data_IF_105035899366
#
_entry.id   IF_105035899366
#
_cell.length_a   1.000
_cell.length_b   1.000
_cell.length_c   1.000
_cell.angle_alpha   90.00
_cell.angle_beta   90.00
_cell.angle_gamma   90.00
#
_symmetry.space_group_name_H-M   'P 1'
#
loop_
_entity.id
_entity.type
_entity.pdbx_description
1 polymer ?
#
# COMPACT_ATOMS: atom_id res chain seq x y z
N UNK A 1 -18.22 22.36 -51.96
CA UNK A 1 -17.18 21.71 -51.05
C UNK A 1 -17.39 21.94 -49.90
N UNK A 2 -18.60 21.22 -49.16
CA UNK A 2 -18.31 20.84 -47.58
C UNK A 2 -18.23 19.69 -46.94
N UNK A 3 -16.63 19.97 -46.62
CA UNK A 3 -16.63 18.30 -45.86
C UNK A 3 -16.60 17.85 -44.54
N UNK A 4 -17.66 17.72 -44.49
CA UNK A 4 -17.96 17.21 -42.64
C UNK A 4 -17.37 16.54 -42.17
N UNK A 5 -15.98 16.27 -41.57
CA UNK A 5 -15.58 15.02 -41.40
C UNK A 5 -16.23 14.87 -39.63
N UNK A 6 -16.89 13.43 -39.65
CA UNK A 6 -17.47 12.81 -38.48
C UNK A 6 -16.52 12.51 -37.29
N UNK A 7 -15.96 13.14 -36.56
CA UNK A 7 -15.20 12.23 -35.02
C UNK A 7 -15.95 11.51 -34.83
N UNK A 8 -15.94 10.57 -34.68
CA UNK A 8 -16.40 9.25 -33.67
C UNK A 8 -16.00 10.38 -32.06
N UNK A 9 -16.98 9.79 -31.16
CA UNK A 9 -16.81 9.81 -29.69
C UNK A 9 -15.05 9.10 -28.95
N UNK A 10 -14.11 9.44 -29.13
CA UNK A 10 -13.35 8.70 -28.47
C UNK A 10 -13.95 8.53 -27.18
N UNK A 11 -14.43 7.27 -26.59
CA UNK A 11 -14.31 6.41 -25.88
C UNK A 11 -12.99 6.41 -24.97
N UNK A 12 -13.25 6.74 -23.63
CA UNK A 12 -11.60 7.11 -23.06
C UNK A 12 -11.40 5.53 -22.61
N UNK A 13 -10.61 5.32 -22.88
CA UNK A 13 -10.04 4.24 -22.22
C UNK A 13 -9.16 4.58 -20.83
N UNK A 14 -9.97 4.35 -20.10
CA UNK A 14 -9.88 4.01 -18.38
C UNK A 14 -9.00 3.44 -18.31
N UNK A 15 -7.85 3.74 -18.08
CA UNK A 15 -7.00 2.68 -17.64
C UNK A 15 -6.97 1.22 -17.11
N UNK A 16 -7.32 0.57 -17.62
CA UNK A 16 -7.45 -1.04 -16.83
C UNK A 16 -6.89 -1.32 -15.52
N UNK A 17 -7.69 -0.37 -14.24
CA UNK A 17 -7.18 -1.23 -13.30
C UNK A 17 -7.21 -2.62 -13.15
N UNK A 18 -6.78 -2.81 -12.48
CA UNK A 18 -5.76 -4.47 -12.44
C UNK A 18 -6.94 -4.97 -11.90
N UNK A 19 -7.91 -5.63 -12.14
CA UNK A 19 -8.86 -6.25 -10.42
C UNK A 19 -8.01 -7.55 -10.16
N UNK A 20 -7.69 -7.29 -9.17
CA UNK A 20 -7.22 -8.40 -8.17
C UNK A 20 -7.96 -9.55 -8.10
N UNK A 21 -7.42 -10.45 -8.44
CA UNK A 21 -8.35 -11.63 -8.41
C UNK A 21 -8.95 -11.93 -6.68
N UNK A 22 -10.56 -12.56 -6.63
CA UNK A 22 -10.83 -12.32 -5.81
C UNK A 22 -10.22 -13.31 -4.41
N UNK A 23 -9.88 -14.76 -5.30
CA UNK A 23 -9.15 -15.37 -4.60
C UNK A 23 -7.98 -14.82 -3.84
N UNK A 24 -7.30 -14.13 -4.46
CA UNK A 24 -6.20 -13.41 -3.91
C UNK A 24 -6.38 -12.92 -2.42
N UNK A 25 -7.61 -12.02 -1.80
CA UNK A 25 -8.00 -11.39 -1.20
C UNK A 25 -8.67 -12.06 -0.17
N UNK A 26 -9.13 -13.47 -0.74
CA UNK A 26 -9.66 -14.42 0.49
C UNK A 26 -8.65 -15.27 1.36
N UNK A 27 -7.41 -15.31 0.76
CA UNK A 27 -5.93 -15.89 0.89
C UNK A 27 -5.76 -15.22 2.11
N UNK A 28 -5.17 -13.63 1.03
CA UNK A 28 -4.84 -13.03 2.62
C UNK A 28 -5.51 -12.55 3.79
N UNK A 29 -7.22 -12.37 3.58
CA UNK A 29 -7.86 -12.41 4.61
C UNK A 29 -7.65 -13.55 5.51
N UNK A 30 -7.39 -14.66 5.18
CA UNK A 30 -7.36 -15.63 5.98
C UNK A 30 -5.64 -15.65 6.62
N UNK A 31 -4.75 -14.99 6.17
CA UNK A 31 -3.95 -14.45 7.14
C UNK A 31 -3.89 -13.74 7.99
N UNK A 32 -4.82 -12.26 7.67
CA UNK A 32 -5.06 -11.49 8.58
C UNK A 32 -6.24 -11.84 9.87
N UNK A 33 -6.97 -13.11 10.13
CA UNK A 33 -7.35 -13.71 11.12
C UNK A 33 -6.58 -14.52 11.68
N UNK A 34 -5.70 -14.99 11.42
CA UNK A 34 -4.84 -15.83 12.08
C UNK A 34 -4.09 -15.11 12.84
N UNK A 35 -3.19 -14.07 12.36
CA UNK A 35 -2.67 -12.34 13.10
C UNK A 35 -3.81 -11.94 14.41
N UNK A 36 -4.82 -11.57 13.63
CA UNK A 36 -5.69 -11.12 14.50
C UNK A 36 -6.27 -11.94 15.49
N UNK A 37 -5.67 -13.58 15.58
CA UNK A 37 -6.13 -14.41 16.46
C UNK A 37 -4.84 -14.20 17.63
N UNK A 38 -3.55 -13.94 17.29
CA UNK A 38 -2.55 -14.17 17.90
C UNK A 38 -2.14 -12.42 18.63
N UNK A 39 -2.69 -11.88 18.11
CA UNK A 39 -2.80 -10.24 18.62
C UNK A 39 -3.38 -10.60 19.74
N UNK A 40 -4.54 -11.21 20.30
CA UNK A 40 -5.27 -11.14 21.37
C UNK A 40 -4.19 -11.26 22.46
N UNK A 41 -3.11 -12.52 21.83
CA UNK A 41 -2.61 -13.21 23.00
C UNK A 41 -1.46 -12.56 22.86
N UNK A 42 -0.62 -12.27 22.17
CA UNK A 42 0.57 -11.66 22.04
C UNK A 42 1.10 -10.34 21.97
N UNK A 43 -0.16 -9.61 21.59
CA UNK A 43 0.36 -8.17 21.56
C UNK A 43 0.36 -7.33 19.66
N UNK A 44 -0.03 -6.48 19.51
CA UNK A 44 -0.22 -6.12 17.56
C UNK A 44 1.11 -5.91 17.28
N UNK A 45 1.91 -5.53 17.82
CA UNK A 45 3.04 -5.11 17.59
C UNK A 45 4.36 -6.60 17.77
N UNK A 46 4.30 -7.62 18.06
CA UNK A 46 5.04 -8.86 18.19
C UNK A 46 4.00 -9.36 16.91
N UNK A 47 3.20 -9.55 16.46
CA UNK A 47 2.30 -10.15 15.74
C UNK A 47 2.44 -9.14 13.98
N UNK A 48 2.80 -8.16 14.65
CA UNK A 48 3.29 -7.18 12.66
C UNK A 48 4.94 -7.91 12.64
N UNK A 49 5.69 -7.90 13.62
CA UNK A 49 7.14 -8.27 13.63
C UNK A 49 7.05 -10.01 12.89
N UNK A 50 5.93 -10.88 13.93
CA UNK A 50 6.24 -11.95 13.27
C UNK A 50 5.64 -12.30 11.68
N UNK A 51 4.72 -11.52 11.29
CA UNK A 51 4.21 -11.73 10.14
C UNK A 51 5.15 -11.31 8.73
N UNK A 52 5.95 -10.04 9.24
CA UNK A 52 7.13 -9.88 8.42
C UNK A 52 7.80 -10.72 8.30
N UNK A 53 8.35 -11.67 9.66
CA UNK A 53 9.35 -12.30 9.22
C UNK A 53 8.80 -13.70 8.37
N UNK A 54 7.74 -13.97 9.02
CA UNK A 54 7.08 -15.15 8.30
C UNK A 54 6.90 -14.73 6.50
N UNK A 55 6.39 -13.79 6.25
CA UNK A 55 6.19 -13.61 4.60
C UNK A 55 7.78 -13.71 4.17
N UNK A 56 8.93 -12.99 4.48
CA UNK A 56 10.31 -13.05 4.35
C UNK A 56 10.71 -14.25 4.10
N UNK A 57 10.37 -15.21 5.11
CA UNK A 57 10.57 -16.78 4.84
C UNK A 57 10.05 -17.28 3.87
N UNK A 58 8.68 -17.35 3.64
CA UNK A 58 7.58 -17.96 2.45
C UNK A 58 8.68 -17.29 0.97
N UNK A 59 8.33 -15.83 0.66
CA UNK A 59 9.04 -15.30 0.05
C UNK A 59 10.19 -15.98 -0.69
N UNK A 60 11.09 -16.10 0.39
CA UNK A 60 12.72 -16.52 -0.14
C UNK A 60 12.58 -18.21 -0.53
N UNK A 61 11.77 -18.80 0.09
CA UNK A 61 11.22 -20.62 -0.42
C UNK A 61 10.51 -20.20 -1.31
N UNK A 62 9.65 -19.69 -1.89
CA UNK A 62 9.24 -19.68 -3.03
C UNK A 62 10.18 -19.21 -4.26
N UNK A 63 10.92 -18.26 -3.94
CA UNK A 63 12.18 -17.35 -5.09
C UNK A 63 12.96 -18.80 -5.72
N UNK A 64 13.24 -19.50 -4.21
CA UNK A 64 14.80 -20.52 -4.68
C UNK A 64 13.66 -21.57 -5.26
N UNK A 65 12.25 -21.93 -5.23
CA UNK A 65 11.53 -22.40 -5.99
C UNK A 65 11.23 -22.37 -7.45
N UNK A 66 11.45 -21.06 -8.25
CA UNK A 66 10.85 -21.49 -9.34
C UNK A 66 12.50 -20.32 -10.46
N UNK A 67 13.36 -19.64 -9.71
CA UNK A 67 14.63 -18.90 -9.88
C UNK A 67 15.48 -19.99 -10.29
N UNK A 68 16.06 -20.00 -11.38
CA UNK A 68 17.61 -20.59 -11.86
C UNK A 68 18.62 -19.88 -11.18
N UNK A 69 18.67 -18.83 -12.10
CA UNK A 69 19.68 -17.95 -11.50
C UNK A 69 19.75 -16.57 -10.35
N UNK A 70 19.93 -17.89 -9.45
CA UNK A 70 20.09 -16.90 -7.65
C UNK A 70 20.77 -15.74 -7.71
N UNK A 71 22.12 -16.60 -8.43
CA UNK A 71 23.36 -15.31 -7.86
C UNK A 71 23.21 -14.10 -8.65
N UNK A 72 22.66 -14.31 -10.03
CA UNK A 72 22.59 -13.08 -10.81
C UNK A 72 20.86 -12.19 -10.70
N UNK A 73 20.29 -12.52 -9.93
CA UNK A 73 18.34 -12.36 -9.78
C UNK A 73 18.48 -11.66 -8.56
N UNK A 74 19.28 -11.89 -7.43
CA UNK A 74 19.15 -12.25 -5.85
C UNK A 74 18.51 -10.48 -5.92
N UNK A 75 19.31 -10.01 -5.99
CA UNK A 75 19.57 -8.19 -5.63
C UNK A 75 18.17 -7.50 -6.55
N UNK A 76 17.96 -7.94 -7.57
CA UNK A 76 17.02 -7.55 -8.01
C UNK A 76 15.14 -8.25 -7.47
N UNK A 77 15.29 -9.34 -6.84
CA UNK A 77 14.25 -9.55 -5.95
C UNK A 77 14.39 -8.89 -4.84
N UNK A 78 15.20 -9.03 -4.00
CA UNK A 78 15.13 -8.42 -2.87
C UNK A 78 14.99 -6.71 -2.67
N UNK A 79 15.50 -6.18 -3.85
CA UNK A 79 14.67 -4.51 -4.21
C UNK A 79 13.54 -4.87 -4.27
N UNK A 80 12.83 -5.80 -5.22
CA UNK A 80 11.34 -5.86 -5.90
C UNK A 80 10.53 -6.18 -5.05
N UNK A 81 11.03 -6.87 -3.72
CA UNK A 81 9.72 -6.93 -2.92
C UNK A 81 9.98 -6.25 -1.73
N UNK A 82 10.83 -5.64 -1.22
CA UNK A 82 11.11 -4.30 -0.57
C UNK A 82 10.17 -2.94 -1.00
N UNK A 83 10.49 -2.81 -2.40
CA UNK A 83 9.62 -1.95 -2.98
C UNK A 83 7.74 -2.06 -3.26
N UNK A 84 7.69 -3.50 -3.18
CA UNK A 84 6.49 -3.90 -3.40
C UNK A 84 5.66 -3.94 -1.93
N UNK A 85 6.14 -3.80 -0.94
CA UNK A 85 5.49 -4.02 0.23
C UNK A 85 5.61 -2.25 0.86
N UNK A 86 6.72 -1.27 0.37
CA UNK A 86 6.49 -0.18 0.27
C UNK A 86 5.38 0.40 0.12
N UNK A 87 4.97 -0.21 -1.51
CA UNK A 87 4.09 0.42 -2.10
C UNK A 87 2.44 0.18 -1.05
N UNK A 88 2.52 -1.14 -0.92
CA UNK A 88 1.10 -1.31 -0.24
C UNK A 88 1.04 -0.74 1.47
N UNK A 89 2.03 -0.28 2.03
CA UNK A 89 1.85 0.44 3.24
C UNK A 89 1.63 1.64 2.42
N UNK A 90 2.30 2.30 1.65
CA UNK A 90 1.55 3.99 1.47
C UNK A 90 0.70 4.00 1.09
N UNK A 91 0.23 2.92 0.17
CA UNK A 91 -1.43 3.08 -0.13
C UNK A 91 -2.51 2.76 0.93
N UNK A 92 -2.29 1.43 2.17
CA UNK A 92 -2.91 1.49 3.09
C UNK A 92 -3.07 2.28 4.09
N UNK A 93 -1.23 3.28 4.42
CA UNK A 93 -1.27 4.30 5.33
C UNK A 93 -2.39 5.12 4.43
N UNK A 94 -2.31 5.68 3.64
CA UNK A 94 -2.76 6.56 2.43
C UNK A 94 -4.50 6.89 3.03
N UNK A 95 -4.97 5.50 2.59
CA UNK A 95 -6.34 4.85 2.63
C UNK A 95 -6.95 5.11 4.29
N UNK A 96 -6.19 4.81 5.33
CA UNK A 96 -6.55 4.66 6.60
C UNK A 96 -6.42 6.24 7.23
N UNK A 97 -5.39 6.80 6.64
CA UNK A 97 -5.68 8.38 7.34
C UNK A 97 -6.92 9.07 6.81
N UNK A 98 -7.03 8.80 5.88
CA UNK A 98 -7.88 9.59 4.70
C UNK A 98 -9.19 9.29 5.48
N UNK A 99 -9.92 7.69 6.10
CA UNK A 99 -10.94 7.50 6.60
C UNK A 99 -10.83 8.07 7.75
N UNK A 100 -9.79 8.12 8.42
CA UNK A 100 -9.21 8.88 9.99
C UNK A 100 -9.26 10.56 9.97
N UNK A 101 -9.45 10.86 8.61
CA UNK A 101 -9.03 12.36 8.28
C UNK A 101 -7.72 12.96 9.06
N UNK A 102 -6.78 12.01 9.05
CA UNK A 102 -5.20 12.32 9.55
C UNK A 102 -4.78 12.84 8.42
N UNK A 103 -4.12 14.19 7.88
CA UNK A 103 -3.02 14.57 7.31
C UNK A 103 -1.96 13.77 7.84
N UNK A 104 -1.45 13.05 6.47
CA UNK A 104 -0.09 12.85 5.94
C UNK A 104 0.89 13.64 5.81
N UNK A 105 0.44 14.62 4.93
CA UNK A 105 1.51 15.75 4.26
C UNK A 105 1.31 17.09 5.08
N UNK A 106 1.04 17.28 6.14
CA UNK A 106 1.24 18.61 7.00
C UNK A 106 2.24 19.33 6.60
N UNK A 107 2.58 20.53 6.45
CA UNK A 107 3.37 21.17 5.84
C UNK A 107 4.32 21.71 7.36
N UNK A 108 5.69 21.30 7.40
CA UNK A 108 6.61 21.91 8.34
C UNK A 108 6.27 23.23 8.51
N UNK A 109 5.90 23.90 9.63
CA UNK A 109 5.73 25.21 9.39
C UNK A 109 4.30 25.48 8.99
N UNK A 110 3.56 25.71 10.08
CA UNK A 110 2.57 26.72 10.52
C UNK A 110 2.63 26.81 11.55
N UNK A 111 3.28 28.70 11.89
CA UNK A 111 3.10 28.57 13.23
C UNK A 111 1.59 29.35 13.44
N UNK A 112 1.46 28.63 14.81
CA UNK A 112 0.53 29.05 15.13
C UNK A 112 -0.30 30.37 15.34
N UNK A 113 -0.81 31.17 14.27
CA UNK A 113 -1.46 32.57 14.54
C UNK A 113 -1.95 32.76 16.26
N UNK A 114 -0.84 33.58 16.78
CA UNK A 114 -0.71 33.94 17.96
C UNK A 114 -2.45 35.01 17.74
N UNK A 115 -3.53 34.61 17.94
CA UNK A 115 -4.81 35.39 18.22
C UNK A 115 -4.68 35.91 19.53
N UNK A 116 -3.42 37.16 19.46
CA UNK A 116 -3.61 38.40 20.32
C UNK A 116 -4.52 39.46 20.31
N UNK A 117 -6.04 39.14 21.03
CA UNK A 117 -6.86 39.80 20.61
C UNK A 117 -7.52 40.21 21.96
N UNK A 118 -6.38 41.22 22.75
CA UNK A 118 -6.87 41.87 23.68
C UNK A 118 -8.21 42.40 23.54
N UNK A 119 -9.11 42.66 25.06
CA UNK A 119 -10.20 43.33 24.94
C UNK A 119 -10.16 44.97 25.27
N UNK A 120 -10.84 45.39 24.37
CA UNK A 120 -10.69 46.82 25.05
C UNK A 120 -11.37 47.41 26.48
N UNK A 121 -10.73 48.05 27.57
CA UNK A 121 -10.64 48.70 28.69
C UNK A 121 -12.03 49.65 29.01
#
# INVERSE_FOLDING_TARGET
MTDSNPQAPQSGQQPAGQQIDPEFFACSNTYLDIANQQARQQGMRRVSGAILFAAARYNVHAYLGFETDIRGTKDEFLNHMTDLYRSMLEDHLMGIANERGIALDAPADQPAAANDTMPPV
#
